data_IF_136829426918
#
_entry.id   IF_136829426918
#
_cell.length_a   1.000
_cell.length_b   1.000
_cell.length_c   1.000
_cell.angle_alpha   90.00
_cell.angle_beta   90.00
_cell.angle_gamma   90.00
#
_symmetry.space_group_name_H-M   'P 1'
#
loop_
_entity.id
_entity.type
_entity.pdbx_description
1 polymer ?
#
# COMPACT_ATOMS: atom_id res chain seq x y z
N UNK A 1 18.37 38.95 93.22
CA UNK A 1 18.38 39.36 91.93
C UNK A 1 19.60 39.15 91.05
N UNK A 2 19.80 38.47 89.77
CA UNK A 2 18.91 37.85 88.86
C UNK A 2 19.39 36.73 88.21
N UNK A 3 19.48 36.25 87.06
CA UNK A 3 18.80 34.87 86.75
C UNK A 3 19.85 33.86 86.09
N UNK A 4 19.29 32.49 85.76
CA UNK A 4 18.91 31.36 85.04
C UNK A 4 19.66 31.69 84.00
N UNK A 5 20.34 30.92 83.09
CA UNK A 5 19.51 30.04 82.13
C UNK A 5 19.12 28.66 81.99
N UNK A 6 17.96 28.41 81.38
CA UNK A 6 16.86 27.05 81.60
C UNK A 6 18.54 26.43 80.10
N UNK A 7 17.88 25.19 80.08
CA UNK A 7 18.23 24.13 79.17
C UNK A 7 16.80 23.36 78.26
N UNK A 8 17.03 23.71 77.15
CA UNK A 8 16.03 23.34 75.86
C UNK A 8 16.29 21.73 75.72
N UNK A 9 15.05 21.20 75.45
CA UNK A 9 14.51 19.97 75.56
C UNK A 9 15.22 18.99 73.76
N UNK A 10 15.16 18.24 74.48
CA UNK A 10 15.42 16.41 73.34
C UNK A 10 13.92 16.69 72.66
N UNK A 11 14.05 17.21 70.98
CA UNK A 11 13.21 16.67 70.10
C UNK A 11 13.40 15.82 69.36
N UNK A 12 12.84 14.96 69.23
CA UNK A 12 13.19 13.95 67.72
C UNK A 12 12.45 14.63 66.52
N UNK A 13 13.59 14.81 65.15
CA UNK A 13 13.18 14.94 64.34
C UNK A 13 14.35 13.79 63.56
N UNK A 14 14.39 12.35 63.39
CA UNK A 14 14.56 11.40 62.73
C UNK A 14 14.22 10.49 61.95
N UNK A 15 13.00 10.85 61.53
CA UNK A 15 12.43 9.73 60.42
C UNK A 15 12.09 10.62 59.59
N UNK A 16 12.12 12.12 58.82
CA UNK A 16 11.73 12.81 57.96
C UNK A 16 12.35 13.21 56.50
N UNK A 17 13.62 12.83 57.02
CA UNK A 17 14.81 12.85 56.01
C UNK A 17 14.74 11.86 54.91
N UNK A 18 14.69 10.45 55.43
CA UNK A 18 14.57 9.20 55.11
C UNK A 18 13.86 9.11 53.83
N UNK A 19 12.02 9.62 54.56
CA UNK A 19 11.31 9.48 53.52
C UNK A 19 11.48 9.78 52.28
N UNK A 20 11.37 11.27 52.56
CA UNK A 20 12.12 12.59 51.05
C UNK A 20 13.29 11.76 50.32
N UNK A 21 14.39 11.18 50.85
CA UNK A 21 15.16 10.44 50.14
C UNK A 21 14.85 9.05 49.70
N UNK A 22 13.96 8.21 50.06
CA UNK A 22 13.64 7.22 49.43
C UNK A 22 12.49 7.65 48.42
N UNK A 23 11.70 8.11 48.59
CA UNK A 23 10.87 9.04 47.31
C UNK A 23 11.37 10.20 46.41
N UNK A 24 12.91 10.14 46.26
CA UNK A 24 13.77 10.74 45.24
C UNK A 24 14.53 9.90 44.72
N UNK A 25 15.19 8.75 45.31
CA UNK A 25 15.66 7.62 45.01
C UNK A 25 14.70 6.61 44.13
N UNK A 26 12.96 6.50 43.79
CA UNK A 26 11.87 5.89 43.17
C UNK A 26 12.08 6.83 41.77
N UNK A 27 12.38 8.25 41.67
CA UNK A 27 12.67 9.03 40.95
C UNK A 27 13.76 9.08 40.02
N UNK A 28 14.53 8.28 40.21
CA UNK A 28 15.54 7.37 38.99
C UNK A 28 14.90 6.63 37.99
N UNK A 29 13.88 7.89 37.27
CA UNK A 29 13.08 7.54 36.35
C UNK A 29 14.27 7.36 34.80
N UNK A 30 14.89 6.29 34.55
CA UNK A 30 15.75 6.04 33.27
C UNK A 30 14.75 6.74 32.46
N UNK A 31 15.60 7.64 31.73
CA UNK A 31 14.60 7.95 30.52
C UNK A 31 14.55 7.22 29.55
N UNK A 32 13.22 7.38 29.21
CA UNK A 32 12.27 5.66 28.14
C UNK A 32 13.21 6.20 26.49
N UNK A 33 13.53 7.62 26.50
CA UNK A 33 14.42 7.76 24.98
C UNK A 33 15.61 7.11 25.15
N UNK A 34 16.28 6.59 26.15
CA UNK A 34 17.42 5.71 25.85
C UNK A 34 17.14 4.33 26.10
N UNK A 35 16.28 3.89 25.89
CA UNK A 35 15.73 2.60 25.58
C UNK A 35 15.90 2.01 24.13
N UNK A 36 17.22 0.75 24.40
CA UNK A 36 17.18 0.09 23.40
C UNK A 36 16.47 -0.04 22.43
N UNK A 37 16.25 -0.04 20.88
CA UNK A 37 15.57 -0.87 19.91
C UNK A 37 15.77 -2.08 19.86
N UNK A 38 14.15 -2.61 19.89
CA UNK A 38 14.65 -4.09 19.46
C UNK A 38 15.01 -4.04 18.18
N UNK A 39 15.89 -5.53 17.35
CA UNK A 39 16.40 -5.68 16.13
C UNK A 39 15.05 -6.50 15.68
N UNK A 40 14.18 -6.84 16.27
CA UNK A 40 13.07 -7.91 15.67
C UNK A 40 11.64 -7.02 16.05
N UNK A 41 10.45 -7.18 15.37
CA UNK A 41 9.01 -6.59 15.37
C UNK A 41 8.54 -7.32 16.41
N UNK A 42 9.10 -8.95 16.52
CA UNK A 42 8.43 -9.50 17.59
C UNK A 42 8.84 -9.29 19.11
N UNK A 43 9.68 -8.66 19.06
CA UNK A 43 10.33 -7.92 20.48
C UNK A 43 9.58 -6.86 21.19
N UNK A 44 8.59 -6.24 20.36
CA UNK A 44 8.35 -4.89 20.60
C UNK A 44 7.30 -5.51 22.06
N UNK A 45 6.39 -5.84 22.11
CA UNK A 45 6.44 -6.69 23.41
C UNK A 45 6.77 -6.19 24.93
N UNK A 46 8.55 -6.69 24.66
CA UNK A 46 9.42 -6.48 25.49
C UNK A 46 9.54 -5.34 25.85
N UNK A 47 9.75 -4.21 25.01
CA UNK A 47 9.95 -2.97 25.35
C UNK A 47 8.53 -2.01 25.43
N UNK A 48 7.35 -2.93 25.51
CA UNK A 48 6.47 -1.71 25.74
C UNK A 48 5.76 -1.18 26.80
N UNK A 49 6.22 -1.12 28.51
CA UNK A 49 6.57 -0.56 29.00
C UNK A 49 7.23 0.59 29.21
N UNK A 50 8.36 0.95 28.14
CA UNK A 50 9.05 1.77 27.90
C UNK A 50 8.39 3.08 26.86
N UNK A 51 7.85 2.36 25.80
CA UNK A 51 7.34 2.69 25.10
C UNK A 51 5.63 3.57 25.91
N UNK A 52 5.15 2.90 27.00
CA UNK A 52 3.96 3.70 27.07
C UNK A 52 4.39 4.67 28.18
N UNK A 53 5.75 4.82 28.78
CA UNK A 53 6.30 5.84 29.39
C UNK A 53 6.57 7.30 28.85
N UNK A 54 6.89 6.80 26.70
CA UNK A 54 6.85 8.02 26.09
C UNK A 54 5.33 8.74 25.98
N UNK A 55 5.37 10.44 25.44
CA UNK A 55 4.80 10.79 25.06
C UNK A 55 3.65 10.30 23.61
N UNK A 56 2.25 10.44 23.02
CA UNK A 56 1.91 9.70 22.70
C UNK A 56 2.20 10.26 21.16
N UNK A 57 2.90 11.27 20.82
CA UNK A 57 3.24 11.70 19.83
C UNK A 57 4.60 10.97 19.16
N UNK A 58 5.75 10.93 20.20
CA UNK A 58 6.94 10.41 20.32
C UNK A 58 6.92 8.75 19.88
N UNK A 59 5.99 8.26 20.83
CA UNK A 59 5.65 6.45 20.70
C UNK A 59 5.15 6.35 19.11
N UNK A 60 4.32 7.08 18.61
CA UNK A 60 4.37 7.03 17.23
C UNK A 60 5.11 7.01 16.00
N UNK A 61 6.43 7.92 16.46
CA UNK A 61 7.52 7.98 15.78
C UNK A 61 8.71 6.71 15.62
N UNK A 62 8.31 6.18 17.09
CA UNK A 62 9.01 5.09 17.19
C UNK A 62 8.66 4.11 17.04
N UNK A 63 7.36 3.73 17.01
CA UNK A 63 6.50 2.59 16.00
C UNK A 63 6.61 2.77 14.50
N UNK A 64 6.76 4.10 14.04
CA UNK A 64 6.78 4.36 12.91
C UNK A 64 7.90 3.84 12.16
N UNK A 65 9.08 3.97 13.12
CA UNK A 65 10.43 4.10 12.52
C UNK A 65 10.73 2.35 12.73
N UNK A 66 10.12 1.61 13.62
CA UNK A 66 10.30 0.12 13.89
C UNK A 66 9.51 -0.40 12.25
N UNK A 67 8.27 0.00 12.09
CA UNK A 67 7.58 -0.61 10.83
C UNK A 67 8.32 -0.28 9.84
N UNK A 68 8.78 0.60 9.38
CA UNK A 68 9.59 1.01 8.65
C UNK A 68 11.08 0.68 8.26
N UNK A 69 11.22 0.16 9.59
CA UNK A 69 12.99 -0.36 9.45
C UNK A 69 12.76 -2.19 9.62
N UNK A 70 12.33 -2.19 10.18
CA UNK A 70 10.84 -3.94 9.91
C UNK A 70 12.78 -4.66 10.42
N UNK A 71 13.31 -3.76 11.57
CA UNK A 71 14.21 -4.37 12.64
C UNK A 71 15.95 -4.44 11.54
N UNK A 72 15.80 -3.95 10.02
CA UNK A 72 17.13 -3.73 9.44
C UNK A 72 17.51 -2.64 9.71
N UNK A 73 18.20 -2.51 10.76
CA UNK A 73 19.24 -1.52 11.54
C UNK A 73 20.65 -1.75 10.70
N UNK A 74 21.31 -0.75 9.85
CA UNK A 74 22.62 -0.88 9.29
C UNK A 74 23.27 -0.03 10.01
N UNK A 75 24.77 -0.57 10.24
CA UNK A 75 25.80 0.27 11.02
C UNK A 75 26.05 1.93 9.88
N UNK A 76 25.88 3.10 10.23
CA UNK A 76 25.87 4.22 9.05
C UNK A 76 26.84 3.99 7.83
N UNK A 77 27.96 3.70 8.03
CA UNK A 77 28.73 3.61 6.72
C UNK A 77 27.68 2.53 5.73
N UNK A 78 26.84 1.98 5.71
CA UNK A 78 26.22 1.14 5.27
C UNK A 78 24.67 1.23 4.82
N UNK A 79 24.29 2.17 5.26
CA UNK A 79 23.40 2.81 5.31
C UNK A 79 22.78 3.96 4.36
N UNK A 80 21.87 4.06 3.64
CA UNK A 80 21.29 5.18 2.66
C UNK A 80 21.36 6.77 2.88
N UNK A 81 22.01 7.34 2.61
CA UNK A 81 22.37 8.91 2.79
C UNK A 81 21.10 9.39 3.10
N UNK A 82 20.35 9.00 2.50
CA UNK A 82 18.79 9.56 2.01
C UNK A 82 17.73 9.22 3.02
N UNK A 83 17.92 8.05 3.71
CA UNK A 83 17.42 7.33 4.20
C UNK A 83 17.81 6.19 5.31
N UNK A 84 18.67 7.13 6.20
CA UNK A 84 19.68 5.93 6.85
C UNK A 84 19.04 5.48 8.64
N UNK A 85 18.67 4.26 8.01
CA UNK A 85 17.71 3.75 9.25
C UNK A 85 19.45 2.94 10.13
N UNK A 86 18.99 3.33 11.16
CA UNK A 86 20.47 3.41 12.27
C UNK A 86 20.55 3.64 13.13
N UNK A 87 19.19 3.78 13.91
CA UNK A 87 18.71 4.09 15.00
C UNK A 87 18.93 2.81 16.17
N UNK A 88 19.67 2.65 17.30
CA UNK A 88 19.48 2.09 18.42
C UNK A 88 19.10 2.38 19.57
N UNK A 89 18.25 3.57 20.12
CA UNK A 89 17.45 3.96 20.46
C UNK A 89 16.45 4.47 20.63
N UNK A 90 15.56 4.54 21.48
CA UNK A 90 14.17 5.63 20.70
C UNK A 90 14.58 7.10 20.74
N UNK A 91 15.44 7.45 21.11
CA UNK A 91 15.79 9.02 20.65
C UNK A 91 16.57 9.14 19.22
N UNK A 92 17.33 8.32 19.26
CA UNK A 92 17.48 8.37 17.70
C UNK A 92 16.41 7.89 16.56
N UNK A 93 15.52 7.10 16.62
CA UNK A 93 14.55 7.01 15.61
C UNK A 93 13.80 7.83 15.84
N UNK A 94 13.09 8.63 17.13
CA UNK A 94 12.41 9.58 16.96
C UNK A 94 13.03 11.12 16.06
N UNK A 95 14.24 11.40 16.49
CA UNK A 95 14.87 12.60 15.30
C UNK A 95 14.63 11.69 13.82
N UNK A 96 15.21 10.59 13.54
CA UNK A 96 15.45 9.70 12.40
C UNK A 96 14.06 9.71 11.89
N UNK A 97 13.13 9.57 12.26
CA UNK A 97 11.65 9.62 11.88
C UNK A 97 11.24 11.11 11.77
N UNK A 98 11.39 11.77 12.42
CA UNK A 98 10.57 13.43 12.41
C UNK A 98 11.74 14.03 10.85
N UNK A 99 12.71 13.51 10.58
CA UNK A 99 13.64 14.37 9.77
C UNK A 99 12.91 13.26 8.62
N UNK A 100 12.63 12.06 8.34
CA UNK A 100 12.51 11.25 7.29
C UNK A 100 10.41 11.86 6.91
N UNK A 101 10.03 12.20 7.94
CA UNK A 101 8.69 12.91 7.79
C UNK A 101 8.57 13.84 6.70
N UNK A 102 9.76 15.17 6.88
CA UNK A 102 9.74 16.64 6.57
C UNK A 102 10.36 16.37 5.26
N UNK A 103 11.31 15.48 5.11
CA UNK A 103 11.85 15.26 3.93
C UNK A 103 10.73 14.20 2.69
N UNK A 104 9.92 13.49 2.69
CA UNK A 104 8.96 13.31 2.65
C UNK A 104 7.29 13.38 2.63
N UNK A 105 7.39 14.57 3.24
CA UNK A 105 5.97 15.39 3.37
C UNK A 105 5.85 15.73 2.18
N UNK A 106 6.45 16.90 1.38
CA UNK A 106 6.63 16.89 -0.31
C UNK A 106 6.32 16.07 -1.33
N UNK A 107 6.80 15.05 -0.82
CA UNK A 107 6.83 13.87 -1.75
C UNK A 107 4.94 13.14 -2.09
N UNK A 108 4.46 12.76 -0.51
CA UNK A 108 3.48 12.45 -0.30
C UNK A 108 2.34 13.51 -0.99
N UNK A 109 2.81 14.72 -0.29
CA UNK A 109 1.13 15.98 -1.03
C UNK A 109 1.19 15.79 -2.25
N UNK A 110 2.69 15.43 -3.38
CA UNK A 110 2.90 15.62 -4.43
C UNK A 110 2.19 14.60 -5.27
N UNK A 111 2.22 13.45 -4.56
CA UNK A 111 1.74 12.10 -4.83
C UNK A 111 0.70 11.90 -5.26
N UNK A 112 -0.06 12.36 -3.97
CA UNK A 112 -1.60 12.78 -3.39
C UNK A 112 -2.15 13.55 -4.47
N UNK A 113 -2.11 14.52 -4.59
CA UNK A 113 -2.15 15.77 -5.55
C UNK A 113 -1.99 15.13 -6.99
N UNK A 114 -0.87 14.17 -7.46
CA UNK A 114 -1.01 13.22 -8.75
C UNK A 114 -2.05 12.45 -8.96
N UNK A 115 -2.38 11.58 -7.89
CA UNK A 115 -3.49 10.71 -7.66
C UNK A 115 -5.01 11.78 -8.25
N UNK A 116 -5.01 12.42 -7.50
CA UNK A 116 -6.20 13.41 -7.80
C UNK A 116 -6.43 13.92 -9.16
N UNK A 117 -5.35 14.40 -9.37
CA UNK A 117 -4.90 14.87 -11.11
C UNK A 117 -5.91 13.45 -11.89
N UNK A 118 -5.02 12.79 -11.54
CA UNK A 118 -5.68 11.48 -12.36
C UNK A 118 -6.82 10.77 -12.54
N UNK A 119 -7.12 11.08 -11.49
CA UNK A 119 -8.52 10.16 -11.56
C UNK A 119 -9.79 10.95 -11.97
N UNK A 120 -9.51 12.89 -11.71
CA UNK A 120 -10.44 14.13 -12.10
C UNK A 120 -9.84 13.74 -13.99
N UNK A 121 -8.82 13.56 -14.50
CA UNK A 121 -8.73 13.26 -15.99
C UNK A 121 -9.06 12.06 -16.23
N UNK A 122 -9.10 10.79 -15.40
CA UNK A 122 -10.08 9.59 -16.12
C UNK A 122 -11.40 9.46 -16.07
N UNK A 123 -12.53 10.67 -14.96
CA UNK A 123 -13.79 10.52 -15.27
C UNK A 123 -14.84 10.98 -16.22
N UNK A 124 -14.29 12.37 -17.75
CA UNK A 124 -15.08 11.97 -18.49
C UNK A 124 -15.15 10.73 -19.28
N UNK A 125 -13.61 9.99 -19.00
CA UNK A 125 -13.28 8.74 -20.22
C UNK A 125 -14.35 7.23 -19.48
N UNK A 126 -14.52 7.62 -18.22
CA UNK A 126 -15.20 6.53 -17.60
C UNK A 126 -16.54 6.53 -17.40
N UNK A 127 -17.17 8.07 -17.52
CA UNK A 127 -18.60 8.16 -17.84
C UNK A 127 -18.93 7.97 -19.60
N UNK A 128 -18.17 7.82 -20.37
CA UNK A 128 -18.53 7.53 -21.30
C UNK A 128 -18.39 6.05 -21.93
N UNK A 129 -17.19 5.42 -20.93
CA UNK A 129 -17.58 4.22 -21.34
C UNK A 129 -16.59 2.94 -20.12
N UNK A 130 -17.30 2.18 -19.56
CA UNK A 130 -17.01 0.84 -18.85
C UNK A 130 -16.19 0.02 -18.78
N UNK A 131 -15.44 -0.85 -18.40
CA UNK A 131 -15.15 -2.12 -18.88
C UNK A 131 -15.53 -2.83 -17.34
N UNK A 132 -16.52 -3.87 -17.51
CA UNK A 132 -16.80 -4.92 -16.40
C UNK A 132 -15.83 -6.19 -16.93
N UNK A 133 -15.40 -7.11 -15.77
CA UNK A 133 -15.07 -8.59 -15.49
C UNK A 133 -16.47 -9.41 -16.11
N UNK A 134 -15.84 -9.77 -17.04
CA UNK A 134 -17.29 -11.23 -17.31
C UNK A 134 -16.99 -12.77 -16.88
N UNK A 135 -15.76 -12.66 -17.16
CA UNK A 135 -15.10 -14.22 -17.42
C UNK A 135 -13.97 -14.60 -16.98
N UNK A 136 -13.54 -15.30 -16.42
CA UNK A 136 -12.11 -15.86 -16.45
C UNK A 136 -12.24 -17.14 -16.41
N UNK A 137 -11.21 -17.87 -17.50
CA UNK A 137 -11.41 -19.29 -17.66
C UNK A 137 -9.68 -19.62 -17.99
N UNK A 138 -9.65 -20.81 -17.83
CA UNK A 138 -8.34 -21.44 -19.02
C UNK A 138 -8.64 -22.23 -20.07
N UNK A 139 -7.80 -21.45 -21.14
CA UNK A 139 -8.16 -22.10 -22.67
C UNK A 139 -7.05 -22.53 -23.11
N UNK A 140 -7.16 -23.55 -23.76
CA UNK A 140 -5.54 -23.56 -25.03
C UNK A 140 -5.56 -22.52 -25.71
N UNK A 141 -4.43 -22.22 -26.13
CA UNK A 141 -3.42 -20.94 -26.80
C UNK A 141 -4.69 -20.64 -28.73
N UNK A 142 -4.46 -21.67 -29.00
CA UNK A 142 -5.15 -21.99 -30.14
C UNK A 142 -7.16 -21.74 -29.79
N UNK A 143 -7.69 -21.75 -28.96
CA UNK A 143 -8.91 -21.47 -28.64
C UNK A 143 -8.91 -19.87 -28.46
N UNK A 144 -7.62 -19.72 -27.30
CA UNK A 144 -7.56 -17.73 -26.99
C UNK A 144 -7.83 -16.99 -28.00
N UNK A 145 -6.46 -17.35 -29.07
CA UNK A 145 -6.73 -16.72 -30.23
C UNK A 145 -7.54 -16.55 -31.35
N UNK A 146 -8.74 -17.38 -31.77
CA UNK A 146 -9.98 -17.59 -32.31
C UNK A 146 -9.27 -18.52 -33.14
N UNK A 147 -8.41 -18.96 -33.23
CA UNK A 147 -7.76 -20.19 -35.03
C UNK A 147 -8.53 -21.34 -34.69
N UNK A 148 -8.95 -21.65 -35.83
CA UNK A 148 -9.52 -22.94 -36.30
C UNK A 148 -8.75 -23.73 -36.88
N UNK A 149 -8.60 -24.66 -36.36
CA UNK A 149 -7.93 -26.36 -36.43
C UNK A 149 -7.75 -26.30 -37.93
N UNK A 150 -6.50 -26.40 -38.73
CA UNK A 150 -6.21 -26.68 -39.87
C UNK A 150 -5.69 -28.00 -40.15
N UNK A 151 -6.03 -28.70 -40.88
CA UNK A 151 -5.57 -30.21 -41.53
C UNK A 151 -3.96 -29.85 -41.50
N UNK A 152 -3.35 -30.90 -40.55
CA UNK A 152 -1.56 -31.21 -41.25
C UNK A 152 -0.95 -30.10 -40.22
N UNK A 153 -1.60 -29.35 -38.82
CA UNK A 153 -1.27 -28.71 -38.50
C UNK A 153 -0.75 -28.96 -36.63
N UNK A 154 0.33 -29.48 -36.17
CA UNK A 154 0.26 -29.62 -34.65
C UNK A 154 -0.68 -28.52 -34.19
N UNK A 155 -1.78 -28.69 -32.97
CA UNK A 155 -2.65 -27.64 -32.04
C UNK A 155 -1.47 -27.12 -31.28
N UNK A 156 -1.82 -26.23 -30.84
CA UNK A 156 -1.06 -25.42 -29.56
C UNK A 156 -1.86 -25.62 -28.22
N UNK A 157 -1.37 -26.35 -27.85
CA UNK A 157 -2.38 -26.94 -26.57
C UNK A 157 -1.75 -26.17 -25.39
N UNK A 158 -1.14 -25.01 -24.96
CA UNK A 158 -0.81 -24.45 -24.06
C UNK A 158 -2.09 -23.84 -23.68
N UNK A 159 -1.98 -24.30 -22.24
CA UNK A 159 -3.25 -23.37 -21.31
C UNK A 159 -2.86 -22.70 -21.20
N UNK A 160 -3.64 -21.58 -21.46
CA UNK A 160 -3.49 -19.86 -21.22
C UNK A 160 -4.79 -19.44 -20.12
N UNK A 161 -4.64 -18.25 -19.54
CA UNK A 161 -5.44 -17.53 -18.91
C UNK A 161 -5.97 -17.05 -19.57
N UNK A 162 -7.60 -16.73 -20.15
CA UNK A 162 -8.27 -15.94 -20.78
C UNK A 162 -9.20 -14.81 -19.83
N UNK A 163 -8.69 -13.60 -19.65
CA UNK A 163 -10.31 -12.69 -19.04
C UNK A 163 -10.89 -12.00 -19.90
N UNK A 164 -12.40 -12.12 -20.05
CA UNK A 164 -13.10 -11.62 -21.23
C UNK A 164 -13.61 -10.41 -20.20
N UNK A 165 -13.54 -9.32 -20.70
CA UNK A 165 -14.08 -7.95 -20.40
C UNK A 165 -15.57 -7.63 -21.29
N UNK A 166 -16.36 -7.13 -20.19
CA UNK A 166 -17.71 -6.06 -21.46
C UNK A 166 -17.42 -4.86 -21.12
N UNK A 167 -16.92 -3.80 -22.18
CA UNK A 167 -16.57 -2.60 -22.66
C UNK A 167 -18.53 -2.26 -23.22
N UNK A 168 -18.85 -1.68 -22.16
CA UNK A 168 -20.00 -0.55 -21.96
C UNK A 168 -19.92 0.77 -22.76
N UNK A 169 -20.72 1.14 -23.57
CA UNK A 169 -20.52 2.88 -23.94
C UNK A 169 -22.19 3.07 -23.58
N UNK A 170 -21.38 3.93 -22.53
CA UNK A 170 -23.13 4.64 -21.56
C UNK A 170 -23.68 6.32 -22.85
N UNK A 171 -22.45 6.24 -23.90
CA UNK A 171 -22.90 7.54 -24.43
C UNK A 171 -23.88 7.21 -25.86
N UNK A 172 -24.62 7.96 -26.10
CA UNK A 172 -25.16 7.76 -27.37
C UNK A 172 -24.72 7.62 -28.81
N UNK A 173 -23.35 8.29 -29.36
CA UNK A 173 -22.31 8.39 -29.92
C UNK A 173 -21.79 7.50 -29.60
N UNK A 174 -21.09 6.82 -31.25
CA UNK A 174 -20.95 5.38 -31.59
C UNK A 174 -19.33 5.91 -31.18
N UNK A 175 -18.57 4.94 -30.55
CA UNK A 175 -17.25 4.83 -30.23
C UNK A 175 -16.79 3.93 -31.20
N UNK A 176 -15.60 4.76 -31.70
CA UNK A 176 -14.92 3.98 -33.18
C UNK A 176 -13.57 3.49 -32.29
N UNK A 177 -13.21 4.21 -31.35
CA UNK A 177 -11.81 3.38 -30.74
C UNK A 177 -11.92 3.66 -29.32
N UNK A 178 -11.56 2.97 -28.34
CA UNK A 178 -10.90 2.87 -26.94
C UNK A 178 -9.81 1.80 -26.93
N UNK A 179 -8.92 2.60 -25.83
CA UNK A 179 -7.90 2.17 -25.68
C UNK A 179 -7.59 2.43 -24.00
N UNK A 180 -7.15 1.64 -23.27
CA UNK A 180 -6.95 1.82 -21.74
C UNK A 180 -6.48 0.56 -21.19
N UNK A 181 -5.93 0.24 -19.65
CA UNK A 181 -5.82 -0.59 -18.95
C UNK A 181 -6.76 -1.19 -18.17
N UNK A 182 -6.88 -2.32 -17.87
CA UNK A 182 -7.58 -3.08 -17.06
C UNK A 182 -7.01 -4.01 -15.67
N UNK A 183 -7.31 -3.70 -14.43
CA UNK A 183 -6.23 -4.27 -13.75
C UNK A 183 -7.65 -5.37 -12.45
N UNK A 184 -7.53 -6.26 -12.35
CA UNK A 184 -8.03 -7.13 -11.55
C UNK A 184 -6.94 -7.24 -10.14
N UNK A 185 -7.61 -7.23 -9.00
CA UNK A 185 -6.68 -7.40 -7.60
C UNK A 185 -7.72 -8.11 -6.92
N UNK A 186 -7.24 -9.02 -5.94
CA UNK A 186 -7.82 -9.40 -4.87
C UNK A 186 -8.07 -8.61 -3.92
N UNK A 187 -8.87 -8.35 -2.94
CA UNK A 187 -9.30 -7.66 -1.83
C UNK A 187 -8.32 -8.15 -0.53
N UNK A 188 -8.39 -9.12 -0.63
CA UNK A 188 -7.23 -10.05 0.65
C UNK A 188 -6.37 -10.60 0.22
N UNK A 189 -5.63 -10.11 -1.01
CA UNK A 189 -4.07 -9.92 -1.24
C UNK A 189 -4.39 -9.15 -2.19
N UNK A 190 -4.66 -7.54 -2.59
CA UNK A 190 -3.64 -7.02 -3.38
C UNK A 190 -2.43 -7.49 -4.48
N UNK A 191 -1.65 -8.13 -3.82
CA UNK A 191 -0.35 -8.10 -4.65
C UNK A 191 -0.35 -10.07 -5.45
N UNK A 192 -1.07 -10.62 -4.93
CA UNK A 192 -1.54 -12.07 -5.08
C UNK A 192 -1.73 -12.08 -6.66
N UNK A 193 -2.48 -11.18 -7.34
CA UNK A 193 -2.68 -10.85 -8.85
C UNK A 193 -2.03 -10.29 -9.69
N UNK A 194 -1.16 -9.29 -9.43
CA UNK A 194 0.07 -8.48 -9.99
C UNK A 194 0.70 -8.94 -11.19
N UNK A 195 0.94 -8.38 -12.45
CA UNK A 195 1.40 -9.08 -13.81
C UNK A 195 0.39 -10.33 -13.93
N UNK A 196 -0.78 -11.02 -13.66
CA UNK A 196 -1.58 -12.05 -13.77
C UNK A 196 -2.37 -11.27 -14.67
N UNK A 197 -3.30 -10.27 -13.80
CA UNK A 197 -4.41 -9.94 -14.34
C UNK A 197 -4.73 -8.36 -14.99
N UNK A 198 -3.48 -8.69 -15.29
CA UNK A 198 -3.62 -6.71 -16.07
C UNK A 198 -3.73 -6.73 -17.57
N UNK A 199 -4.79 -6.29 -18.21
CA UNK A 199 -4.53 -6.49 -19.74
C UNK A 199 -4.43 -4.90 -20.11
N UNK A 200 -4.16 -4.44 -21.33
CA UNK A 200 -3.92 -3.42 -22.17
C UNK A 200 -5.21 -4.06 -23.50
N UNK A 201 -6.37 -2.88 -23.22
CA UNK A 201 -7.44 -2.91 -24.09
C UNK A 201 -6.78 -2.27 -25.54
N UNK A 202 -6.48 -2.38 -26.68
CA UNK A 202 -6.80 -1.33 -28.01
C UNK A 202 -8.09 -2.12 -28.50
N UNK A 203 -9.19 -1.70 -28.32
CA UNK A 203 -10.39 -1.95 -29.15
C UNK A 203 -10.57 -1.19 -30.49
N UNK A 204 -10.90 -1.38 -31.63
CA UNK A 204 -10.96 -0.40 -32.49
C UNK A 204 -12.01 -0.47 -33.68
N UNK A 205 -13.42 -1.75 -33.44
CA UNK A 205 -14.22 -2.19 -34.04
C UNK A 205 -15.56 -0.72 -33.27
N UNK A 206 -16.64 -0.55 -34.27
CA UNK A 206 -17.67 -0.18 -33.73
C UNK A 206 -18.33 0.02 -32.53
N UNK A 207 -18.59 0.60 -31.48
CA UNK A 207 -19.30 0.35 -30.38
C UNK A 207 -20.67 1.33 -30.69
N UNK A 208 -21.94 0.89 -30.97
CA UNK A 208 -22.95 1.77 -30.95
C UNK A 208 -23.17 2.37 -29.26
N UNK A 209 -23.92 3.28 -29.78
CA UNK A 209 -24.38 4.33 -28.36
C UNK A 209 -25.26 2.82 -27.62
N UNK A 210 -25.15 3.65 -26.23
CA UNK A 210 -25.89 2.36 -25.04
C UNK A 210 -25.15 0.97 -25.55
N UNK A 211 -24.66 0.52 -26.61
CA UNK A 211 -24.43 -1.04 -26.64
C UNK A 211 -23.12 -1.08 -25.99
N UNK A 212 -22.44 -2.62 -25.51
CA UNK A 212 -21.43 -2.94 -25.57
C UNK A 212 -20.83 -4.24 -26.32
N UNK A 213 -19.78 -4.52 -26.10
CA UNK A 213 -19.15 -5.44 -27.10
C UNK A 213 -18.34 -6.25 -25.76
N UNK A 214 -17.56 -7.72 -25.98
CA UNK A 214 -16.95 -8.19 -25.17
C UNK A 214 -15.69 -8.27 -25.79
N UNK A 215 -14.31 -8.22 -24.86
CA UNK A 215 -13.42 -7.91 -25.38
C UNK A 215 -12.29 -9.01 -24.27
N UNK A 216 -11.86 -10.07 -24.82
CA UNK A 216 -10.45 -11.01 -24.58
C UNK A 216 -9.25 -10.54 -24.39
N UNK A 217 -8.79 -10.85 -22.92
CA UNK A 217 -7.37 -10.56 -23.01
C UNK A 217 -6.70 -11.74 -22.22
N UNK A 218 -5.66 -12.17 -23.30
CA UNK A 218 -4.59 -13.40 -22.78
C UNK A 218 -3.35 -13.09 -23.16
N UNK A 219 -2.37 -13.40 -22.60
CA UNK A 219 -0.93 -13.64 -22.84
C UNK A 219 -0.35 -14.73 -23.73
N UNK A 220 -0.90 -15.21 -24.79
CA UNK A 220 -0.90 -16.40 -25.87
C UNK A 220 0.55 -17.04 -25.13
N UNK A 221 1.74 -15.90 -24.77
CA UNK A 221 2.98 -16.49 -24.90
C UNK A 221 3.13 -17.38 -23.25
N UNK A 222 2.53 -17.23 -22.52
CA UNK A 222 2.35 -17.67 -20.85
C UNK A 222 1.88 -18.65 -21.12
N UNK A 223 2.46 -19.47 -19.88
CA UNK A 223 1.84 -21.01 -19.34
C UNK A 223 0.65 -20.48 -18.34
N UNK A 224 -0.58 -21.12 -18.27
CA UNK A 224 -1.46 -21.33 -17.32
C UNK A 224 -0.67 -22.26 -15.71
N UNK A 225 0.07 -21.49 -14.63
CA UNK A 225 0.13 -22.21 -13.40
C UNK A 225 -1.09 -22.22 -12.90
N UNK A 226 -0.78 -22.69 -11.55
CA UNK A 226 -1.34 -22.85 -9.98
C UNK A 226 -1.77 -21.35 -9.64
N UNK A 227 -1.52 -20.47 -10.07
CA UNK A 227 -1.61 -18.98 -9.78
C UNK A 227 -3.17 -18.51 -10.45
N UNK A 228 -2.83 -19.02 -11.89
CA UNK A 228 -4.31 -18.85 -13.03
C UNK A 228 -5.26 -19.76 -12.31
N UNK A 229 -5.12 -20.65 -12.23
CA UNK A 229 -6.49 -21.93 -11.43
C UNK A 229 -6.97 -21.27 -10.70
N UNK A 230 -6.25 -20.95 -9.46
CA UNK A 230 -7.04 -20.04 -7.79
C UNK A 230 -7.24 -18.79 -8.67
N UNK A 231 -6.57 -17.80 -9.34
CA UNK A 231 -7.79 -16.66 -9.76
C UNK A 231 -8.44 -16.91 -10.82
N UNK A 232 -8.85 -18.08 -11.65
CA UNK A 232 -10.04 -18.56 -11.91
C UNK A 232 -11.26 -19.10 -10.72
N UNK A 233 -10.69 -19.83 -9.59
CA UNK A 233 -11.75 -20.11 -8.99
C UNK A 233 -11.68 -18.98 -7.81
N UNK A 234 -11.25 -18.16 -7.58
CA UNK A 234 -11.56 -17.00 -6.69
C UNK A 234 -13.02 -16.41 -7.00
N UNK A 235 -13.66 -15.72 -6.14
CA UNK A 235 -15.10 -15.58 -5.70
C UNK A 235 -15.26 -14.33 -6.34
N UNK A 236 -15.75 -13.55 -7.86
CA UNK A 236 -15.88 -12.21 -8.13
C UNK A 236 -15.87 -10.95 -6.96
N UNK A 237 -16.66 -12.13 -6.04
CA UNK A 237 -17.17 -10.30 -5.27
C UNK A 237 -15.78 -9.99 -4.05
N UNK A 238 -15.12 -10.94 -4.38
CA UNK A 238 -13.65 -10.87 -3.70
C UNK A 238 -12.41 -10.10 -4.38
N UNK A 239 -12.96 -9.42 -5.78
CA UNK A 239 -12.21 -8.87 -6.74
C UNK A 239 -12.39 -7.63 -7.00
N UNK A 240 -11.56 -6.86 -7.00
CA UNK A 240 -11.75 -5.36 -7.56
C UNK A 240 -11.07 -5.32 -8.61
N UNK A 241 -11.82 -4.65 -9.52
CA UNK A 241 -11.85 -4.35 -11.06
C UNK A 241 -11.38 -2.63 -11.34
N UNK A 242 -10.09 -2.38 -11.34
CA UNK A 242 -9.74 -1.19 -11.95
C UNK A 242 -9.63 -0.98 -13.32
N UNK A 243 -10.28 -0.25 -13.71
CA UNK A 243 -10.34 0.69 -15.55
C UNK A 243 -9.90 1.95 -15.11
N UNK A 244 -8.89 2.22 -16.43
CA UNK A 244 -7.65 3.07 -16.06
C UNK A 244 -8.15 3.26 -17.99
N UNK A 245 -9.38 3.93 -18.38
CA UNK A 245 -9.08 4.21 -20.10
C UNK A 245 -8.50 5.62 -20.41
N UNK A 246 -7.71 5.32 -21.51
CA UNK A 246 -6.66 6.58 -22.06
C UNK A 246 -7.32 7.16 -23.10
N UNK A 247 -8.01 6.78 -24.11
CA UNK A 247 -8.05 7.27 -25.44
C UNK A 247 -9.25 6.86 -25.64
N UNK A 248 -10.64 7.53 -25.76
CA UNK A 248 -11.99 7.37 -26.49
C UNK A 248 -11.91 8.54 -27.40
N UNK A 249 -11.92 7.44 -28.49
CA UNK A 249 -12.71 8.38 -29.82
C UNK A 249 -13.86 7.56 -30.46
N UNK A 250 -14.82 8.69 -31.09
CA UNK A 250 -16.22 8.96 -31.43
C UNK A 250 -16.25 8.80 -33.03
N UNK A 251 -17.26 8.18 -33.45
CA UNK A 251 -17.95 8.63 -34.71
C UNK A 251 -17.92 10.13 -35.19
N UNK A 252 -17.87 11.12 -34.75
CA UNK A 252 -17.77 12.36 -34.85
C UNK A 252 -16.67 12.65 -34.84
N UNK A 253 -15.55 11.96 -34.57
CA UNK A 253 -13.99 12.54 -34.81
C UNK A 253 -14.12 13.61 -33.61
N UNK A 254 -14.62 13.64 -32.41
CA UNK A 254 -14.28 13.96 -31.10
C UNK A 254 -13.53 12.94 -30.49
N UNK A 255 -12.38 13.14 -29.61
CA UNK A 255 -11.52 12.33 -28.79
C UNK A 255 -11.56 12.72 -27.28
N UNK A 256 -11.55 12.07 -26.92
CA UNK A 256 -11.50 12.14 -25.13
C UNK A 256 -9.99 10.90 -24.71
N UNK A 257 -8.86 11.95 -23.84
CA UNK A 257 -7.82 11.50 -23.42
C UNK A 257 -7.70 12.12 -22.11
N UNK A 258 -6.55 11.25 -20.80
CA UNK A 258 -6.50 11.49 -19.85
C UNK A 258 -4.86 11.65 -20.38
N UNK A 259 -4.42 13.12 -20.28
CA UNK A 259 -2.85 13.65 -20.06
C UNK A 259 -2.15 12.71 -18.86
#
# INVERSE_FOLDING_TARGET
>A
MPPFPKRPPMWSKAPVVVLAAVLALSACSRDPRTTRLPLDLADIPKIQKQLDKLPPDERELVLAYLQRSKGDVLPAKFADPDNPLTARTFAEAIKLQKEWKVKHAADTERMESLAEAREEAYEPLRRAISATLLRREIMTADEASGRQPQPGRALNNNEVLVVTYRLQNHGSETITRVTGSVQVRSESDPKSLLGLAQCWIDHREPVGGSQSVEVRCSNLRGSSGERAKDFVALDERRLIVTWEPKTVEFATGKVLRSE
#
